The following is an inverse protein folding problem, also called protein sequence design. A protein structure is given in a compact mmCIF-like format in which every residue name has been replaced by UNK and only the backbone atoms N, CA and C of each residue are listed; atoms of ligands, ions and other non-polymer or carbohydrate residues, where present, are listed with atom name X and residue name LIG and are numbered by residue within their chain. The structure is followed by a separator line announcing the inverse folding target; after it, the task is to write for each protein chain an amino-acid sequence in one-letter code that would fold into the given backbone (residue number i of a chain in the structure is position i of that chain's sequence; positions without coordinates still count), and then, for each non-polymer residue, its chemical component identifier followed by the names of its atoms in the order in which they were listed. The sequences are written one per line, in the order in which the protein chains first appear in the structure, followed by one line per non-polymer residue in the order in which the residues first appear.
data_IF_247355179876
#
_entry.id   IF_247355179876
#
_cell.length_a   1.000
_cell.length_b   1.000
_cell.length_c   1.000
_cell.angle_alpha   90.00
_cell.angle_beta   90.00
_cell.angle_gamma   90.00
#
_symmetry.space_group_name_H-M   'P 1'
#
loop_
_entity.id
_entity.type
_entity.pdbx_description
1 polymer ?
#
# COMPACT_ATOMS: atom_id res chain seq x y z
N UNK A 1 -75.92 -32.03 18.84
CA UNK A 1 -74.91 -31.36 19.40
C UNK A 1 -73.82 -31.62 18.19
N UNK A 2 -73.81 -30.58 17.76
CA UNK A 2 -72.82 -30.09 16.30
C UNK A 2 -71.43 -29.42 16.85
N UNK A 3 -70.25 -30.42 16.81
CA UNK A 3 -68.99 -29.48 16.96
C UNK A 3 -68.71 -28.75 15.35
N UNK A 4 -68.63 -27.13 15.12
CA UNK A 4 -67.52 -26.61 14.36
C UNK A 4 -66.45 -26.59 14.88
N UNK A 5 -65.50 -27.58 13.77
CA UNK A 5 -63.84 -27.64 13.60
C UNK A 5 -63.69 -26.33 13.04
N UNK A 6 -63.27 -25.12 13.31
CA UNK A 6 -62.65 -24.10 12.34
C UNK A 6 -60.72 -24.41 12.20
N UNK A 7 -60.93 -24.70 11.16
CA UNK A 7 -59.30 -24.64 10.69
C UNK A 7 -59.04 -23.40 10.17
N UNK A 8 -57.84 -22.82 10.81
CA UNK A 8 -57.41 -22.02 10.70
C UNK A 8 -55.77 -22.07 9.84
N UNK A 9 -55.86 -21.53 9.02
CA UNK A 9 -54.58 -21.70 7.92
C UNK A 9 -54.03 -20.86 8.00
N UNK A 10 -52.83 -21.07 8.57
CA UNK A 10 -51.80 -19.64 9.40
C UNK A 10 -51.11 -19.81 7.66
N UNK A 11 -50.97 -18.32 6.65
CA UNK A 11 -49.98 -18.44 5.97
C UNK A 11 -48.92 -18.17 6.45
N UNK A 12 -47.77 -18.62 6.28
CA UNK A 12 -46.46 -18.25 6.71
C UNK A 12 -45.69 -17.29 4.94
N UNK A 13 -45.64 -16.54 5.01
CA UNK A 13 -44.94 -15.17 3.95
C UNK A 13 -43.97 -15.58 4.21
N UNK A 14 -43.03 -16.59 3.52
CA UNK A 14 -41.49 -16.55 3.35
C UNK A 14 -41.25 -15.27 2.59
N UNK A 15 -40.52 -14.47 2.96
CA UNK A 15 -39.86 -12.91 2.71
C UNK A 15 -38.71 -13.54 2.28
N UNK A 16 -38.55 -14.18 0.93
CA UNK A 16 -37.52 -14.25 -0.16
C UNK A 16 -36.56 -12.99 -0.26
N UNK A 17 -36.05 -11.68 0.46
CA UNK A 17 -35.25 -10.92 -0.10
C UNK A 17 -34.51 -11.45 -1.02
N UNK A 18 -34.73 -11.24 -2.06
CA UNK A 18 -33.76 -11.20 -3.26
C UNK A 18 -33.44 -9.99 -3.50
N UNK A 19 -32.02 -9.88 -3.04
CA UNK A 19 -30.76 -9.12 -3.17
C UNK A 19 -30.85 -9.21 -4.69
N UNK A 20 -31.50 -8.40 -5.40
CA UNK A 20 -31.58 -7.48 -7.06
C UNK A 20 -29.51 -7.38 -6.76
N UNK A 21 -28.88 -7.89 -7.04
CA UNK A 21 -27.57 -8.11 -7.56
C UNK A 21 -27.72 -7.58 -9.03
N UNK A 22 -28.06 -6.37 -8.88
CA UNK A 22 -27.90 -5.88 -10.31
C UNK A 22 -26.01 -5.85 -11.13
N UNK A 23 -26.21 -7.05 -11.66
CA UNK A 23 -24.81 -7.31 -12.30
C UNK A 23 -24.91 -6.40 -13.77
N UNK A 24 -24.88 -5.03 -13.25
CA UNK A 24 -24.43 -4.43 -14.90
C UNK A 24 -23.38 -4.75 -15.12
N UNK A 25 -23.36 -5.92 -16.78
CA UNK A 25 -22.27 -6.11 -17.37
C UNK A 25 -21.03 -5.55 -17.68
N UNK A 26 -21.37 -3.66 -17.92
CA UNK A 26 -20.21 -2.96 -17.88
C UNK A 26 -19.51 -2.45 -16.68
N UNK A 27 -19.85 -2.89 -15.43
CA UNK A 27 -18.96 -2.59 -14.41
C UNK A 27 -18.88 -3.65 -13.15
N UNK A 28 -16.93 -3.35 -12.97
CA UNK A 28 -16.56 -3.79 -12.01
C UNK A 28 -16.84 -3.37 -10.62
N UNK A 29 -17.26 -3.80 -9.67
CA UNK A 29 -16.88 -3.20 -8.23
C UNK A 29 -15.87 -3.95 -7.34
N UNK A 30 -14.91 -3.13 -6.58
CA UNK A 30 -14.48 -3.72 -5.60
C UNK A 30 -13.85 -2.80 -4.56
N UNK A 31 -14.63 -3.72 -3.62
CA UNK A 31 -14.72 -3.60 -1.90
C UNK A 31 -13.29 -3.92 -1.17
N UNK A 32 -12.77 -2.97 -0.12
CA UNK A 32 -11.48 -2.87 -0.01
C UNK A 32 -11.41 -1.94 1.38
N UNK A 33 -10.39 -1.55 1.67
CA UNK A 33 -9.70 0.06 2.13
C UNK A 33 -10.48 1.04 1.55
N UNK A 34 -10.02 1.31 0.17
CA UNK A 34 -11.06 2.26 -0.31
C UNK A 34 -11.93 1.60 -1.39
N UNK A 35 -13.25 1.33 -1.79
CA UNK A 35 -13.59 1.03 -2.67
C UNK A 35 -13.41 1.84 -3.90
N UNK A 36 -13.58 1.48 -5.00
CA UNK A 36 -13.85 1.59 -6.17
C UNK A 36 -14.21 0.96 -7.19
N UNK A 37 -14.60 1.16 -8.52
CA UNK A 37 -15.65 0.52 -9.48
C UNK A 37 -14.84 1.04 -10.79
N UNK A 38 -14.80 -0.15 -11.48
CA UNK A 38 -13.87 0.06 -13.06
C UNK A 38 -15.07 0.28 -14.03
N UNK A 39 -15.53 1.23 -14.94
CA UNK A 39 -16.43 1.41 -15.69
C UNK A 39 -16.11 0.79 -17.12
N UNK A 40 -16.29 -0.14 -18.04
CA UNK A 40 -15.68 -0.92 -19.00
C UNK A 40 -15.93 0.03 -19.95
N UNK A 41 -17.14 0.38 -20.12
CA UNK A 41 -17.57 1.73 -21.55
C UNK A 41 -16.65 2.62 -21.46
N UNK A 42 -15.79 3.23 -20.47
CA UNK A 42 -15.19 4.22 -20.67
C UNK A 42 -13.90 4.16 -20.21
N UNK A 43 -13.30 2.74 -19.92
CA UNK A 43 -11.71 2.12 -19.53
C UNK A 43 -11.62 3.44 -18.59
N UNK A 44 -12.49 3.32 -17.24
CA UNK A 44 -11.77 4.52 -16.50
C UNK A 44 -12.30 3.57 -14.90
N UNK A 45 -11.46 4.05 -13.79
CA UNK A 45 -11.57 3.86 -12.38
C UNK A 45 -11.65 4.91 -11.66
N UNK A 46 -13.06 4.53 -11.08
CA UNK A 46 -13.70 5.51 -9.73
C UNK A 46 -13.36 5.30 -8.35
N UNK A 47 -12.85 5.75 -8.22
CA UNK A 47 -12.17 5.90 -6.91
C UNK A 47 -13.63 6.54 -5.64
N UNK A 48 -13.92 5.98 -4.68
CA UNK A 48 -14.89 6.42 -3.48
C UNK A 48 -14.17 6.50 -2.17
N UNK A 49 -13.91 8.32 -2.08
CA UNK A 49 -13.38 8.67 -0.73
C UNK A 49 -13.93 8.98 0.58
N UNK A 50 -13.89 8.05 1.19
CA UNK A 50 -14.55 8.19 2.58
C UNK A 50 -13.68 8.76 3.38
N UNK A 51 -12.28 9.00 3.26
CA UNK A 51 -11.46 9.03 4.32
C UNK A 51 -10.69 10.19 4.10
N UNK A 52 -11.48 11.31 4.75
CA UNK A 52 -10.95 12.49 4.94
C UNK A 52 -9.97 12.86 5.84
N UNK A 53 -8.57 13.90 5.39
CA UNK A 53 -7.69 14.17 6.52
C UNK A 53 -7.36 12.73 7.20
N UNK A 54 -7.38 11.65 7.08
CA UNK A 54 -6.67 10.25 7.30
C UNK A 54 -5.63 9.72 6.58
N UNK A 55 -4.52 9.45 7.63
CA UNK A 55 -3.23 9.32 6.70
C UNK A 55 -3.34 7.44 6.53
N UNK A 56 -2.74 7.79 5.11
CA UNK A 56 -2.53 6.03 4.98
C UNK A 56 -1.30 6.22 3.98
N UNK A 57 -0.38 4.59 3.94
CA UNK A 57 0.70 4.85 3.11
C UNK A 57 0.49 4.51 1.84
N UNK A 58 1.17 5.36 0.91
CA UNK A 58 1.07 4.96 -0.42
C UNK A 58 2.54 4.56 -0.92
N UNK A 59 2.92 3.73 -1.41
CA UNK A 59 4.00 3.10 -2.19
C UNK A 59 3.58 2.62 -3.63
N UNK A 60 4.37 3.15 -4.82
CA UNK A 60 4.76 2.62 -6.18
C UNK A 60 6.02 1.39 -5.88
N UNK A 61 5.68 0.87 -7.00
CA UNK A 61 6.39 -0.01 -7.52
C UNK A 61 6.35 -0.56 -9.23
N UNK A 62 7.72 -0.85 -9.68
CA UNK A 62 7.20 -1.53 -10.77
C UNK A 62 6.99 -3.78 -10.88
N UNK A 63 5.75 -3.79 -11.07
CA UNK A 63 5.52 -5.21 -11.37
C UNK A 63 6.03 -5.58 -12.73
N UNK A 64 6.32 -4.76 -13.85
CA UNK A 64 7.17 -5.29 -14.85
C UNK A 64 8.09 -4.08 -14.99
N UNK A 65 9.69 -4.30 -15.02
CA UNK A 65 10.83 -3.59 -15.49
C UNK A 65 11.29 -3.60 -16.78
N UNK A 66 12.45 -3.16 -16.65
CA UNK A 66 13.52 -3.18 -18.20
C UNK A 66 14.51 -4.27 -18.05
N UNK A 67 14.65 -5.02 -17.34
CA UNK A 67 15.22 -6.01 -17.38
C UNK A 67 17.05 -5.73 -17.03
N UNK A 68 17.31 -4.68 -16.48
CA UNK A 68 18.73 -4.51 -16.29
C UNK A 68 18.80 -4.21 -15.16
N UNK A 69 19.69 -4.50 -14.30
CA UNK A 69 20.59 -4.19 -13.18
C UNK A 69 20.42 -2.57 -12.77
N UNK A 70 21.77 -2.48 -14.18
CA UNK A 70 23.12 -1.15 -14.36
C UNK A 70 21.56 -0.01 -14.64
N UNK A 71 20.14 -0.07 -14.61
CA UNK A 71 19.25 0.83 -15.30
C UNK A 71 18.48 1.05 -13.94
N UNK A 72 18.24 0.30 -13.10
CA UNK A 72 17.77 -0.05 -11.72
C UNK A 72 16.20 0.24 -12.24
N UNK A 73 15.65 0.40 -13.14
CA UNK A 73 14.38 -0.13 -13.47
C UNK A 73 13.53 -1.64 -13.19
N UNK A 74 14.11 -2.23 -12.07
CA UNK A 74 13.60 -4.16 -12.20
C UNK A 74 12.59 -3.94 -11.94
N UNK A 75 12.20 -5.53 -11.66
CA UNK A 75 10.81 -6.47 -11.64
C UNK A 75 10.92 -6.27 -9.98
N UNK A 76 10.02 -5.55 -9.62
CA UNK A 76 9.82 -5.34 -8.12
C UNK A 76 10.31 -4.02 -7.21
N UNK A 77 10.86 -3.50 -8.05
CA UNK A 77 11.67 -2.35 -7.47
C UNK A 77 10.65 -0.98 -6.76
N UNK A 78 10.71 -0.85 -5.74
CA UNK A 78 10.11 -0.22 -5.00
C UNK A 78 10.79 1.38 -4.92
N UNK A 79 9.56 2.38 -5.54
CA UNK A 79 9.94 4.09 -5.35
C UNK A 79 9.50 4.32 -3.79
N UNK A 80 9.33 5.34 -4.11
CA UNK A 80 9.28 6.38 -3.03
C UNK A 80 8.03 5.93 -1.91
N UNK A 81 8.23 5.36 -0.52
CA UNK A 81 7.32 5.38 0.66
C UNK A 81 6.57 6.61 0.78
N UNK A 82 5.47 6.68 1.10
CA UNK A 82 5.13 8.18 1.52
C UNK A 82 3.73 7.82 2.37
N UNK A 83 3.75 9.05 3.32
CA UNK A 83 2.02 8.97 3.97
C UNK A 83 1.63 10.02 3.79
N UNK A 84 0.61 9.78 3.17
CA UNK A 84 -0.40 10.74 2.68
C UNK A 84 -2.09 10.84 3.05
N UNK A 85 -2.73 11.64 2.77
CA UNK A 85 -3.87 11.69 2.82
C UNK A 85 -5.01 12.77 1.79
N UNK A 86 -6.01 12.06 2.09
CA UNK A 86 -6.92 13.09 1.39
C UNK A 86 -7.40 14.58 1.51
N UNK A 87 -6.94 15.35 1.12
CA UNK A 87 -7.51 17.14 1.59
C UNK A 87 -8.79 17.56 0.71
N UNK A 88 -9.90 17.90 1.12
CA UNK A 88 -10.85 18.54 0.16
C UNK A 88 -10.27 19.95 0.28
N UNK A 89 -10.41 20.93 -1.48
CA UNK A 89 -10.49 22.05 -1.29
C UNK A 89 -11.20 22.62 -2.56
N UNK A 90 -12.50 23.10 -1.62
CA UNK A 90 -13.48 23.41 -2.58
C UNK A 90 -14.08 22.55 -3.27
N UNK A 91 -14.22 22.34 -4.89
CA UNK A 91 -14.94 21.34 -5.55
C UNK A 91 -13.68 20.16 -5.97
N UNK A 92 -12.57 19.97 -5.01
CA UNK A 92 -11.78 18.97 -5.40
C UNK A 92 -10.52 18.11 -3.95
N UNK A 93 -10.83 17.24 -4.48
CA UNK A 93 -9.57 16.55 -3.65
C UNK A 93 -7.92 16.69 -3.94
N UNK A 94 -7.29 16.63 -3.16
CA UNK A 94 -5.96 16.70 -3.18
C UNK A 94 -5.34 15.57 -2.38
N UNK A 95 -4.22 14.74 -2.93
CA UNK A 95 -3.91 13.65 -2.21
C UNK A 95 -2.42 14.59 -1.92
N UNK A 96 -2.15 14.46 -1.04
CA UNK A 96 -1.28 15.58 0.10
C UNK A 96 -0.46 14.44 1.02
N UNK A 97 0.45 14.57 0.81
CA UNK A 97 1.55 14.71 1.57
C UNK A 97 1.85 15.37 2.46
N UNK A 98 2.13 15.07 3.75
CA UNK A 98 2.40 16.19 5.04
C UNK A 98 3.73 15.88 5.06
N UNK A 99 4.39 17.09 5.32
CA UNK A 99 5.70 16.63 6.00
C UNK A 99 6.29 16.23 7.47
N UNK A 100 6.54 15.20 7.02
CA UNK A 100 6.82 14.22 7.97
C UNK A 100 8.33 14.22 9.04
N UNK A 101 9.44 15.37 8.00
CA UNK A 101 10.65 15.55 8.40
C UNK A 101 10.53 16.41 9.84
N UNK A 102 9.57 17.01 9.32
CA UNK A 102 9.57 18.79 10.34
C UNK A 102 8.21 18.78 10.99
N UNK A 103 8.41 18.35 12.57
CA UNK A 103 7.32 18.29 13.25
C UNK A 103 6.98 18.77 14.78
N UNK A 104 5.85 19.16 15.02
CA UNK A 104 5.89 19.63 16.83
C UNK A 104 5.14 18.82 17.37
N UNK A 105 5.46 17.54 17.93
CA UNK A 105 5.09 16.29 18.92
C UNK A 105 4.84 17.36 20.87
N UNK A 106 3.11 18.68 20.34
CA UNK A 106 2.92 19.32 21.10
C UNK A 106 1.29 19.13 21.12
N UNK A 107 1.06 19.15 22.85
CA UNK A 107 -0.79 19.26 22.77
C UNK A 107 -1.39 21.19 22.65
N UNK A 108 -0.44 21.98 22.39
CA UNK A 108 -0.67 23.18 21.75
C UNK A 108 -1.09 23.44 20.38
N UNK A 109 -1.89 23.44 19.75
CA UNK A 109 -2.65 23.35 18.57
C UNK A 109 -1.76 24.69 17.79
N UNK A 110 -1.34 26.34 18.39
CA UNK A 110 -0.62 26.69 18.00
C UNK A 110 0.61 26.48 17.63
N UNK A 111 1.14 25.70 18.42
CA UNK A 111 2.64 25.49 18.23
C UNK A 111 2.71 24.32 16.65
N UNK A 112 1.77 23.47 16.71
CA UNK A 112 1.52 22.44 15.65
C UNK A 112 1.31 23.07 14.46
N UNK A 113 0.64 24.08 14.41
CA UNK A 113 0.16 24.89 13.25
C UNK A 113 1.40 25.81 12.80
N UNK A 114 2.21 26.72 13.51
CA UNK A 114 3.31 27.01 13.61
C UNK A 114 4.11 26.53 12.66
N UNK A 115 4.53 24.78 13.34
CA UNK A 115 5.21 24.09 12.42
C UNK A 115 5.13 23.82 11.01
N UNK A 116 3.40 23.67 11.34
CA UNK A 116 3.01 23.24 9.59
C UNK A 116 2.80 23.95 8.69
N UNK A 117 2.97 25.12 9.02
CA UNK A 117 2.94 26.46 8.09
C UNK A 117 4.53 26.83 7.73
N UNK A 118 5.16 26.75 8.55
CA UNK A 118 6.91 26.98 8.14
C UNK A 118 7.53 25.76 7.05
N UNK A 119 6.85 24.81 7.19
CA UNK A 119 7.53 23.44 6.68
C UNK A 119 6.11 23.04 5.65
N UNK A 120 6.55 23.31 4.59
CA UNK A 120 5.25 22.90 3.27
C UNK A 120 5.34 21.24 3.14
N UNK A 121 3.71 20.92 3.17
CA UNK A 121 3.68 20.06 2.34
C UNK A 121 3.76 19.63 0.45
N UNK A 122 3.83 18.52 0.02
CA UNK A 122 3.83 18.21 -0.95
C UNK A 122 1.98 17.63 -1.93
N UNK A 123 1.79 18.35 -2.73
CA UNK A 123 0.24 18.06 -3.78
C UNK A 123 0.93 16.97 -4.70
N UNK A 124 0.40 15.92 -4.32
CA UNK A 124 1.09 14.74 -4.82
C UNK A 124 0.20 14.58 -6.53
N UNK A 125 -0.99 14.72 -6.76
CA UNK A 125 -1.70 14.80 -7.22
C UNK A 125 -3.32 15.40 -6.71
N UNK A 126 -4.28 16.09 -7.72
CA UNK A 126 -5.61 16.54 -7.62
C UNK A 126 -6.69 16.41 -8.78
N UNK A 127 -7.95 15.97 -8.01
CA UNK A 127 -8.90 15.34 -8.50
C UNK A 127 -10.13 16.08 -7.85
N UNK A 128 -10.64 16.32 -9.74
CA UNK A 128 -12.36 17.00 -9.79
C UNK A 128 -13.34 16.12 -8.76
N UNK A 129 -13.91 16.23 -7.77
CA UNK A 129 -14.94 15.88 -7.23
C UNK A 129 -16.23 15.71 -8.28
N UNK A 130 -16.36 14.18 -8.55
CA UNK A 130 -17.40 13.95 -9.72
C UNK A 130 -18.81 14.02 -9.08
N UNK A 131 -18.87 13.52 -8.38
CA UNK A 131 -19.87 13.18 -7.29
C UNK A 131 -19.77 13.01 -6.04
N UNK A 132 -20.61 13.30 -4.94
CA UNK A 132 -20.42 13.17 -3.45
C UNK A 132 -21.78 12.54 -2.76
N UNK A 133 -22.22 11.27 -2.78
CA UNK A 133 -22.81 10.53 -1.72
C UNK A 133 -22.96 10.83 -0.35
N UNK A 134 -23.38 11.10 0.36
CA UNK A 134 -23.50 11.34 1.69
C UNK A 134 -22.20 11.90 2.38
N UNK A 135 -21.55 11.09 3.05
CA UNK A 135 -19.27 11.74 3.35
C UNK A 135 -18.30 10.78 2.59
N UNK A 136 -18.80 9.78 1.32
CA UNK A 136 -18.07 9.10 0.24
C UNK A 136 -18.03 10.14 -1.12
N UNK A 137 -16.24 10.95 -1.24
CA UNK A 137 -16.56 11.47 -2.06
C UNK A 137 -16.34 10.14 -3.78
N UNK A 138 -16.78 10.62 -4.80
CA UNK A 138 -16.33 9.80 -6.20
C UNK A 138 -15.15 10.59 -6.91
N UNK A 139 -14.31 9.93 -7.63
CA UNK A 139 -13.25 10.72 -7.77
C UNK A 139 -13.19 9.99 -9.15
N UNK A 140 -12.30 10.43 -10.43
CA UNK A 140 -11.44 9.67 -11.65
C UNK A 140 -10.45 9.14 -11.23
N UNK A 141 -9.90 8.32 -10.76
CA UNK A 141 -8.70 8.19 -10.35
C UNK A 141 -7.60 7.52 -11.75
N UNK A 142 -8.13 7.49 -12.78
CA UNK A 142 -7.41 6.93 -13.83
C UNK A 142 -5.97 7.94 -14.31
N UNK A 143 -6.27 9.18 -14.16
CA UNK A 143 -5.64 10.22 -14.60
C UNK A 143 -4.01 9.96 -13.79
N UNK A 144 -3.66 9.47 -12.24
CA UNK A 144 -3.27 9.42 -11.81
C UNK A 144 -2.19 7.64 -11.77
N UNK A 145 -3.21 6.97 -12.04
CA UNK A 145 -2.30 5.84 -12.27
C UNK A 145 -1.86 6.07 -13.82
N UNK A 146 -2.27 6.76 -14.78
CA UNK A 146 -1.88 6.79 -16.41
C UNK A 146 -0.45 8.28 -16.39
N UNK A 147 0.24 8.26 -15.15
CA UNK A 147 1.14 9.26 -15.28
C UNK A 147 2.88 8.34 -14.72
N UNK A 148 3.99 9.22 -15.34
CA UNK A 148 5.53 8.32 -14.53
C UNK A 148 5.68 8.95 -13.33
N UNK A 149 4.54 7.85 -12.12
CA UNK A 149 5.20 8.57 -10.73
C UNK A 149 5.92 7.29 -10.38
N UNK A 150 6.63 6.46 -10.46
CA UNK A 150 7.60 5.90 -10.91
C UNK A 150 9.34 6.52 -11.09
N UNK A 151 8.71 7.61 -11.95
CA UNK A 151 10.55 8.29 -13.03
C UNK A 151 11.20 7.87 -13.61
N UNK A 152 10.36 6.43 -13.81
CA UNK A 152 11.15 6.23 -15.44
C UNK A 152 12.17 7.15 -16.05
N UNK A 153 11.02 8.25 -17.24
CA UNK A 153 11.46 8.98 -17.71
C UNK A 153 12.95 9.78 -17.04
N UNK A 154 13.19 10.32 -15.83
CA UNK A 154 13.64 11.16 -15.37
C UNK A 154 14.96 10.08 -14.80
N UNK A 155 14.74 8.90 -14.66
CA UNK A 155 15.85 7.46 -14.24
C UNK A 155 16.63 7.48 -15.76
N UNK A 156 16.05 7.35 -16.92
CA UNK A 156 16.69 6.80 -18.12
C UNK A 156 17.31 8.44 -18.65
N UNK A 157 16.87 9.39 -18.39
CA UNK A 157 17.64 10.69 -18.50
C UNK A 157 18.99 10.81 -18.04
N UNK A 158 19.18 10.50 -16.41
CA UNK A 158 19.84 10.55 -15.44
C UNK A 158 21.13 9.57 -16.21
N UNK A 159 20.91 8.21 -16.30
CA UNK A 159 21.49 7.17 -17.03
C UNK A 159 22.35 7.81 -18.48
N UNK A 160 21.87 8.52 -19.31
CA UNK A 160 22.37 9.01 -20.38
C UNK A 160 21.48 8.05 -21.31
N UNK A 161 20.51 7.32 -20.95
CA UNK A 161 19.65 5.99 -21.84
C UNK A 161 18.83 6.82 -23.45
N UNK A 162 18.58 7.82 -23.20
CA UNK A 162 17.93 8.69 -23.62
C UNK A 162 16.75 9.62 -23.14
N UNK A 163 15.96 10.33 -24.27
CA UNK A 163 15.11 10.89 -24.03
C UNK A 163 13.42 10.49 -24.29
N UNK A 164 12.93 10.08 -23.39
CA UNK A 164 11.29 9.72 -23.33
C UNK A 164 10.28 10.37 -23.01
N UNK A 165 9.76 10.85 -23.83
CA UNK A 165 8.07 10.91 -22.81
C UNK A 165 6.84 9.70 -22.93
N UNK A 166 6.45 10.10 -21.78
CA UNK A 166 4.83 9.14 -21.66
C UNK A 166 3.91 9.22 -23.04
N UNK A 167 3.23 7.77 -23.43
CA UNK A 167 2.51 8.28 -24.65
C UNK A 167 1.33 7.07 -24.31
N UNK A 168 0.26 8.55 -23.75
CA UNK A 168 -0.89 7.88 -23.31
C UNK A 168 -1.74 6.69 -24.50
N UNK A 169 -1.70 7.28 -25.76
CA UNK A 169 -2.28 6.35 -26.66
C UNK A 169 -1.91 4.98 -26.73
N UNK A 170 -0.59 4.42 -25.92
CA UNK A 170 0.09 3.39 -25.69
C UNK A 170 0.03 2.71 -24.51
N UNK A 171 -1.12 3.49 -23.39
CA UNK A 171 -0.81 3.25 -22.29
C UNK A 171 -1.86 2.90 -22.18
N UNK A 172 -2.02 1.80 -20.82
CA UNK A 172 -3.34 1.13 -20.59
C UNK A 172 -3.21 0.99 -19.29
N UNK A 173 -5.03 0.63 -18.74
CA UNK A 173 -4.80 0.19 -17.06
C UNK A 173 -4.76 -1.40 -17.41
N UNK A 174 -4.48 -1.63 -16.41
CA UNK A 174 -4.54 -3.41 -16.05
C UNK A 174 -4.81 -4.05 -14.94
N UNK A 175 -5.86 -4.21 -15.19
CA UNK A 175 -6.60 -4.75 -14.54
C UNK A 175 -6.69 -6.27 -13.83
N UNK A 176 -5.69 -7.33 -14.53
CA UNK A 176 -5.22 -8.15 -13.62
C UNK A 176 -5.38 -8.14 -12.41
N UNK A 177 -4.30 -7.12 -11.92
CA UNK A 177 -3.93 -7.41 -10.87
C UNK A 177 -4.69 -5.93 -9.79
N UNK A 178 -5.52 -5.45 -10.60
CA UNK A 178 -5.94 -4.55 -9.65
C UNK A 178 -7.16 -5.39 -9.06
N UNK A 179 -6.66 -4.53 -7.52
CA UNK A 179 -7.75 -5.12 -6.66
C UNK A 179 -7.89 -4.78 -5.28
N UNK A 180 -8.74 -5.50 -4.77
CA UNK A 180 -9.10 -4.29 -3.29
C UNK A 180 -8.86 -5.54 -2.13
N UNK A 181 -8.49 -5.28 -0.76
CA UNK A 181 -8.63 -6.23 0.58
C UNK A 181 -8.80 -5.23 1.50
N UNK A 182 -9.71 -5.68 2.54
CA UNK A 182 -9.26 -4.93 4.26
C UNK A 182 -8.98 -3.79 4.57
N UNK A 183 -7.24 -4.13 4.28
CA UNK A 183 -6.01 -3.00 4.13
C UNK A 183 -5.60 -2.42 3.57
N UNK A 184 -5.82 -3.01 2.21
CA UNK A 184 -5.15 -1.77 1.04
C UNK A 184 -5.49 -2.53 -0.38
N UNK A 185 -5.70 -1.52 -1.16
CA UNK A 185 -5.47 -1.59 -2.61
C UNK A 185 -4.66 -1.39 -3.65
N UNK A 186 -4.80 -1.93 -4.56
CA UNK A 186 -3.81 -2.34 -5.70
C UNK A 186 -4.10 -1.88 -6.74
N UNK A 187 -3.65 -1.14 -7.82
CA UNK A 187 -3.79 -0.59 -9.03
C UNK A 187 -2.62 -1.13 -9.88
N UNK A 188 -2.63 -1.14 -11.13
CA UNK A 188 -1.54 -1.28 -12.01
C UNK A 188 -2.26 -0.68 -13.30
N UNK A 189 -0.86 -0.04 -14.04
CA UNK A 189 -0.80 0.19 -15.42
C UNK A 189 0.37 -0.01 -16.05
N UNK A 190 -0.35 -0.50 -17.27
CA UNK A 190 0.97 -0.31 -18.59
C UNK A 190 1.31 0.83 -18.82
N UNK A 191 2.33 1.46 -18.88
CA UNK A 191 3.18 2.70 -19.22
C UNK A 191 3.78 2.73 -20.18
N UNK A 192 3.61 3.17 -21.24
CA UNK A 192 4.50 3.40 -22.92
C UNK A 192 5.59 4.38 -22.96
N UNK A 193 6.87 4.76 -23.25
CA UNK A 193 7.26 5.57 -23.07
C UNK A 193 8.11 5.34 -24.29
N UNK A 194 7.57 6.76 -25.44
CA UNK A 194 8.15 6.77 -26.49
C UNK A 194 9.71 7.64 -26.53
N UNK A 195 10.75 7.82 -27.37
CA UNK A 195 11.75 8.36 -27.65
C UNK A 195 12.46 8.38 -28.38
N UNK A 196 13.86 8.96 -28.03
CA UNK A 196 15.08 8.15 -28.70
C UNK A 196 16.21 7.98 -27.81
N UNK A 197 16.07 6.70 -28.08
CA UNK A 197 17.73 5.50 -27.35
C UNK A 197 18.33 6.17 -27.53
N UNK A 198 19.70 6.32 -26.76
CA UNK A 198 21.23 6.85 -27.05
C UNK A 198 21.72 6.54 -26.07
N UNK A 199 21.92 5.41 -25.06
CA UNK A 199 22.26 4.61 -24.20
C UNK A 199 22.52 3.06 -24.68
N UNK A 200 23.36 2.69 -24.51
CA UNK A 200 23.84 0.93 -24.90
C UNK A 200 23.05 0.20 -24.46
N UNK A 201 22.88 0.47 -22.61
CA UNK A 201 21.85 -0.22 -21.86
C UNK A 201 20.65 -0.47 -22.36
N UNK A 202 20.04 0.31 -22.62
CA UNK A 202 17.95 0.53 -23.21
C UNK A 202 18.59 -0.52 -24.36
N UNK A 203 19.30 -0.16 -25.29
CA UNK A 203 19.60 -0.59 -27.01
C UNK A 203 19.74 -2.17 -27.04
N UNK A 204 20.41 -2.90 -25.60
CA UNK A 204 20.56 -4.61 -25.29
C UNK A 204 19.18 -5.19 -24.90
N UNK A 205 18.21 -4.21 -23.98
CA UNK A 205 17.08 -5.04 -23.40
C UNK A 205 16.35 -5.05 -23.97
N UNK A 206 15.93 -3.63 -24.85
CA UNK A 206 14.37 -3.52 -25.00
C UNK A 206 14.44 -3.96 -26.42
N UNK A 207 13.04 -4.66 -27.08
CA UNK A 207 13.08 -4.87 -28.07
C UNK A 207 12.71 -3.70 -29.38
N UNK A 208 12.26 -2.68 -29.30
CA UNK A 208 12.08 -1.77 -29.64
C UNK A 208 12.80 -0.45 -28.85
N UNK A 209 14.13 -0.19 -28.79
CA UNK A 209 14.55 0.98 -27.39
C UNK A 209 14.04 2.27 -27.63
N UNK A 210 13.46 3.03 -28.89
CA UNK A 210 12.66 3.78 -28.90
C UNK A 210 10.71 4.16 -28.48
N UNK A 211 10.50 2.45 -27.94
CA UNK A 211 9.04 2.59 -27.80
C UNK A 211 9.32 1.21 -26.20
N UNK A 212 9.49 1.51 -25.02
CA UNK A 212 9.72 0.77 -23.82
C UNK A 212 8.72 0.80 -23.07
N UNK A 213 7.89 -0.31 -22.42
CA UNK A 213 6.72 -0.23 -21.46
C UNK A 213 7.56 -0.72 -20.39
N UNK A 214 6.67 -0.48 -19.37
CA UNK A 214 6.55 -1.57 -17.93
C UNK A 214 5.09 -1.15 -17.48
N UNK A 215 5.02 -2.21 -16.50
CA UNK A 215 3.73 -1.94 -15.81
C UNK A 215 4.43 -1.29 -14.19
N UNK A 216 3.61 -0.38 -14.33
CA UNK A 216 3.75 0.72 -12.86
C UNK A 216 2.44 0.03 -11.51
N UNK A 217 2.73 -0.26 -10.46
CA UNK A 217 2.05 -1.04 -9.17
C UNK A 217 1.88 0.25 -8.53
N UNK A 218 0.49 0.69 -7.96
CA UNK A 218 0.56 1.37 -6.71
C UNK A 218 -0.25 0.78 -5.51
N UNK A 219 0.01 0.80 -4.87
CA UNK A 219 -0.61 0.17 -3.61
C UNK A 219 -0.48 1.43 -2.24
N UNK A 220 -2.43 1.29 -1.88
CA UNK A 220 -2.84 2.40 -0.66
C UNK A 220 -2.92 1.41 0.59
N UNK A 221 -2.28 1.44 1.61
CA UNK A 221 -2.02 0.66 2.62
C UNK A 221 -2.38 1.60 3.90
N UNK A 222 -3.46 0.94 4.52
CA UNK A 222 -4.02 1.43 5.90
C UNK A 222 -2.85 1.66 6.68
N UNK A 223 -2.66 2.23 7.50
CA UNK A 223 -1.83 2.49 8.49
C UNK A 223 -2.16 1.73 9.77
N UNK A 224 -1.45 1.23 10.66
CA UNK A 224 -1.43 0.22 11.69
C UNK A 224 -2.20 1.74 12.83
N UNK A 225 -2.63 0.92 14.09
CA UNK A 225 -3.04 1.54 15.50
C UNK A 225 -2.62 2.72 15.83
N UNK A 226 -2.47 3.51 16.59
CA UNK A 226 -1.45 4.55 17.14
C UNK A 226 -1.31 3.41 18.39
N UNK A 227 -1.33 2.76 19.02
CA UNK A 227 -0.63 1.75 20.18
C UNK A 227 0.96 1.65 20.04
N UNK A 228 1.59 1.70 18.83
CA UNK A 228 2.92 1.58 19.22
C UNK A 228 3.74 2.68 19.99
N UNK A 229 4.47 1.67 20.76
CA UNK A 229 5.43 2.58 21.69
C UNK A 229 6.94 2.88 21.24
N UNK A 230 7.50 3.89 20.82
CA UNK A 230 8.94 4.10 20.06
C UNK A 230 9.81 4.07 21.07
N UNK A 231 11.04 3.30 20.57
CA UNK A 231 11.71 3.23 21.49
C UNK A 231 12.81 4.15 21.03
N UNK A 232 13.85 4.86 21.66
CA UNK A 232 14.86 5.88 21.67
C UNK A 232 15.79 4.94 20.42
N UNK A 233 16.93 5.58 19.83
CA UNK A 233 18.00 5.38 19.00
C UNK A 233 18.86 5.15 19.95
N UNK A 234 19.42 4.67 20.15
CA UNK A 234 21.30 4.31 21.10
C UNK A 234 22.09 4.40 19.84
N UNK A 235 23.10 4.77 19.73
CA UNK A 235 24.47 4.58 18.21
C UNK A 235 24.89 3.28 18.81
N UNK A 236 24.88 2.54 19.92
CA UNK A 236 25.62 1.44 20.58
C UNK A 236 24.67 0.10 19.93
N UNK A 237 23.64 0.71 20.11
CA UNK A 237 22.63 -0.60 19.36
C UNK A 237 23.18 -1.15 18.55
N UNK A 238 23.53 -0.62 17.26
CA UNK A 238 23.43 -0.83 15.66
C UNK A 238 22.24 -1.03 14.89
N UNK A 239 20.69 -1.31 15.74
CA UNK A 239 19.56 -0.92 15.10
C UNK A 239 19.61 0.07 14.01
N UNK A 240 18.78 -0.50 13.10
CA UNK A 240 18.00 0.79 11.91
C UNK A 240 16.80 1.65 12.83
N UNK A 241 17.06 2.61 12.41
CA UNK A 241 16.28 3.85 13.26
C UNK A 241 15.67 4.95 11.91
N UNK A 242 14.68 5.38 12.28
CA UNK A 242 13.84 6.24 11.63
C UNK A 242 14.39 7.75 12.47
N UNK A 243 14.27 9.13 12.07
CA UNK A 243 14.17 10.32 12.46
C UNK A 243 13.43 11.48 11.93
N UNK A 244 13.48 12.46 12.48
CA UNK A 244 12.59 13.73 12.40
C UNK A 244 13.04 14.70 13.04
N UNK A 245 13.38 16.11 12.73
CA UNK A 245 13.06 17.30 13.74
C UNK A 245 11.75 17.69 14.33
N UNK A 246 11.49 17.72 15.73
CA UNK A 246 10.45 17.93 16.85
C UNK A 246 10.90 19.29 17.12
N UNK A 247 10.35 20.06 16.53
CA UNK A 247 10.45 21.93 17.21
C UNK A 247 9.54 22.08 18.22
N UNK A 248 8.82 21.11 18.80
CA UNK A 248 8.17 21.32 20.44
C UNK A 248 9.10 20.83 21.41
N UNK A 249 10.36 20.36 20.88
CA UNK A 249 11.53 19.93 22.23
C UNK A 249 11.67 20.87 22.41
N UNK A 250 11.91 20.93 24.33
CA UNK A 250 12.33 21.64 24.93
C UNK A 250 14.06 22.27 24.61
N UNK A 251 14.23 23.54 24.89
CA UNK A 251 15.35 24.41 24.18
C UNK A 251 16.38 23.44 24.42
N UNK A 252 16.76 22.95 25.76
CA UNK A 252 17.57 22.26 26.23
C UNK A 252 18.31 20.78 25.78
N UNK A 253 17.15 20.30 24.92
CA UNK A 253 16.75 19.36 24.47
C UNK A 253 17.48 19.20 22.91
N UNK A 254 17.65 17.75 21.95
CA UNK A 254 18.17 17.98 20.92
C UNK A 254 16.85 17.71 19.79
N UNK A 255 16.51 18.56 19.22
CA UNK A 255 15.50 18.47 18.14
C UNK A 255 15.20 16.84 17.42
N UNK A 256 16.40 16.49 16.84
CA UNK A 256 16.77 15.78 16.19
C UNK A 256 16.40 14.24 16.93
N UNK A 257 14.84 13.92 16.40
CA UNK A 257 14.73 12.49 17.39
C UNK A 257 14.72 11.65 16.34
N UNK A 258 14.94 10.69 17.33
CA UNK A 258 15.75 9.36 16.27
C UNK A 258 14.71 7.75 16.89
N UNK A 259 14.64 7.01 16.50
CA UNK A 259 13.65 5.49 16.99
C UNK A 259 13.87 4.75 16.40
N UNK A 260 14.10 3.81 17.24
CA UNK A 260 14.60 2.40 16.25
C UNK A 260 13.20 1.60 15.02
N UNK A 261 13.44 0.95 14.22
CA UNK A 261 12.67 0.71 13.56
C UNK A 261 12.43 -1.32 14.01
N UNK A 262 11.36 -1.48 14.40
CA UNK A 262 11.39 -2.94 15.37
C UNK A 262 9.92 -3.06 14.90
N UNK A 263 9.75 -4.83 15.05
CA UNK A 263 8.49 -4.90 15.08
C UNK A 263 7.69 -5.02 16.52
N UNK A 264 6.36 -4.55 16.82
CA UNK A 264 5.33 -4.59 18.24
C UNK A 264 5.31 -6.22 18.93
N UNK A 265 6.35 -6.81 19.06
CA UNK A 265 6.17 -7.65 19.81
C UNK A 265 6.26 -7.61 21.64
N UNK A 266 4.71 -8.63 21.89
CA UNK A 266 4.20 -8.38 23.00
C UNK A 266 4.30 -9.47 23.91
N UNK A 267 4.67 -10.10 24.64
CA UNK A 267 4.45 -11.54 25.47
C UNK A 267 2.97 -11.25 25.91
N UNK A 268 2.12 -12.65 25.91
CA UNK A 268 1.14 -12.78 26.72
C UNK A 268 1.23 -13.07 28.44
N UNK A 269 2.05 -13.40 28.75
CA UNK A 269 2.64 -12.94 30.19
C UNK A 269 3.95 -12.46 30.30
N UNK A 270 4.09 -11.00 30.79
CA UNK A 270 5.27 -10.38 31.06
C UNK A 270 5.88 -10.97 31.76
N UNK A 271 5.54 -11.28 33.14
CA UNK A 271 6.03 -12.07 33.98
C UNK A 271 6.85 -13.27 34.01
N UNK A 272 7.17 -13.44 33.19
CA UNK A 272 7.72 -14.82 32.64
C UNK A 272 9.01 -14.73 32.01
N UNK A 273 10.14 -15.26 31.92
CA UNK A 273 11.46 -15.18 31.46
C UNK A 273 10.79 -14.95 29.99
N UNK A 274 10.20 -16.89 29.25
CA UNK A 274 10.04 -17.14 28.17
C UNK A 274 8.31 -16.47 28.34
N UNK A 275 7.83 -16.20 27.10
CA UNK A 275 6.71 -16.47 26.71
C UNK A 275 6.16 -16.46 25.49
N UNK A 276 5.16 -16.85 25.01
CA UNK A 276 3.93 -17.02 23.61
C UNK A 276 4.00 -15.08 23.15
N UNK A 277 3.88 -14.96 22.29
CA UNK A 277 3.43 -13.48 22.03
C UNK A 277 1.87 -13.73 21.17
N UNK A 278 1.30 -12.29 21.88
CA UNK A 278 0.08 -11.73 21.35
C UNK A 278 -0.22 -11.76 20.23
N UNK A 279 0.56 -11.48 18.71
CA UNK A 279 0.70 -11.23 17.75
C UNK A 279 1.84 -11.85 17.18
N UNK A 280 2.37 -12.80 16.15
CA UNK A 280 3.77 -13.13 15.86
C UNK A 280 3.94 -12.69 14.66
N UNK A 281 5.31 -12.71 14.60
CA UNK A 281 5.79 -12.31 13.19
C UNK A 281 5.32 -13.34 12.40
N UNK A 282 4.38 -13.38 10.98
CA UNK A 282 4.16 -14.71 10.33
C UNK A 282 4.79 -14.31 8.96
N UNK A 283 6.35 -14.87 8.57
CA UNK A 283 6.15 -15.07 6.81
C UNK A 283 5.76 -15.88 6.01
N UNK A 284 5.07 -16.10 4.80
CA UNK A 284 4.21 -16.79 4.08
C UNK A 284 5.25 -17.09 2.81
N UNK A 285 5.84 -18.19 2.72
CA UNK A 285 6.46 -18.75 1.62
C UNK A 285 5.41 -18.81 0.10
N UNK A 286 6.04 -17.94 -0.61
CA UNK A 286 5.30 -18.52 -1.90
C UNK A 286 4.98 -19.94 -2.46
N UNK A 287 4.12 -20.60 -2.69
CA UNK A 287 3.91 -21.98 -2.96
C UNK A 287 5.26 -22.25 -4.53
N UNK A 288 5.06 -21.81 -4.94
CA UNK A 288 5.42 -22.07 -6.29
C UNK A 288 6.77 -21.92 -6.43
N UNK A 289 7.49 -21.98 -5.02
CA UNK A 289 9.40 -22.13 -4.99
C UNK A 289 8.91 -23.99 -5.00
N UNK A 290 10.05 -24.13 -5.99
CA UNK A 290 10.49 -25.67 -6.30
C UNK A 290 11.09 -26.69 -4.98
N UNK A 291 10.99 -27.38 -4.55
CA UNK A 291 12.13 -28.51 -4.03
C UNK A 291 13.56 -28.47 -4.36
N UNK A 292 14.60 -28.14 -3.89
CA UNK A 292 14.97 -28.32 -2.67
C UNK A 292 14.90 -26.77 -2.14
N UNK A 293 14.58 -26.14 -3.03
CA UNK A 293 14.92 -24.85 -2.70
C UNK A 293 13.66 -24.10 -1.60
N UNK A 294 12.34 -24.55 -1.94
CA UNK A 294 11.31 -24.62 -0.79
C UNK A 294 11.53 -24.92 0.41
N UNK A 295 12.08 -26.07 1.01
CA UNK A 295 12.77 -26.42 2.31
C UNK A 295 13.73 -25.82 2.43
N UNK A 296 14.84 -25.11 1.78
CA UNK A 296 15.57 -24.50 2.12
C UNK A 296 15.22 -22.59 2.83
N UNK A 297 14.45 -22.52 2.24
CA UNK A 297 14.15 -21.62 2.27
C UNK A 297 13.15 -21.14 3.58
N UNK A 298 12.19 -22.38 3.75
CA UNK A 298 11.86 -22.49 4.83
C UNK A 298 12.27 -22.83 6.21
N UNK A 299 13.67 -23.58 6.00
CA UNK A 299 14.58 -24.04 7.50
C UNK A 299 15.13 -21.85 7.53
N UNK A 300 15.71 -21.73 6.71
CA UNK A 300 16.72 -20.56 6.81
C UNK A 300 15.80 -19.45 7.45
N UNK A 301 14.64 -19.23 6.61
CA UNK A 301 13.84 -18.43 7.32
C UNK A 301 13.29 -18.34 9.25
N UNK A 302 13.31 -19.71 9.55
CA UNK A 302 13.13 -20.45 10.47
C UNK A 302 13.89 -19.79 11.40
N UNK A 303 15.14 -19.73 11.21
CA UNK A 303 16.10 -19.21 12.25
C UNK A 303 16.17 -18.67 12.81
N UNK A 304 14.82 -17.30 12.66
CA UNK A 304 14.64 -16.18 13.23
C UNK A 304 14.02 -16.48 14.60
N UNK A 305 12.83 -17.34 14.38
CA UNK A 305 12.66 -18.01 16.01
C UNK A 305 13.49 -17.93 16.79
N UNK A 306 14.87 -18.86 16.81
CA UNK A 306 15.54 -19.30 17.71
C UNK A 306 16.80 -17.71 18.46
N UNK A 307 16.34 -16.41 17.16
CA UNK A 307 16.57 -15.28 17.85
C UNK A 307 15.83 -14.34 18.92
N UNK A 308 14.63 -14.52 18.72
CA UNK A 308 13.42 -14.12 19.44
C UNK A 308 13.12 -14.94 20.84
N UNK A 309 13.71 -16.63 20.89
CA UNK A 309 13.56 -17.36 22.09
C UNK A 309 14.78 -16.69 22.79
N UNK A 310 15.94 -16.62 22.74
CA UNK A 310 17.17 -16.30 23.36
C UNK A 310 16.94 -15.13 23.76
N UNK A 311 15.54 -14.22 23.56
CA UNK A 311 15.55 -12.89 24.40
C UNK A 311 14.18 -12.98 24.95
N UNK A 312 13.86 -14.45 25.47
CA UNK A 312 12.19 -14.55 26.01
C UNK A 312 10.74 -14.64 25.02
N UNK A 313 10.98 -14.56 23.53
CA UNK A 313 9.98 -14.25 23.11
C UNK A 313 9.54 -15.87 22.31
N UNK A 314 8.93 -16.49 22.85
CA UNK A 314 8.41 -17.87 22.04
C UNK A 314 7.33 -17.90 21.27
N UNK A 315 7.59 -18.61 20.08
CA UNK A 315 6.74 -18.74 18.40
C UNK A 315 6.81 -17.24 18.28
N UNK A 316 7.66 -16.39 18.48
CA UNK A 316 7.42 -14.85 18.02
C UNK A 316 7.46 -14.62 16.23
N UNK A 317 8.30 -15.87 15.79
CA UNK A 317 8.30 -15.86 14.38
C UNK A 317 8.49 -17.08 13.99
N UNK A 318 7.17 -17.08 13.13
CA UNK A 318 6.97 -18.09 12.08
C UNK A 318 6.89 -18.05 10.67
N UNK A 319 7.72 -18.99 9.87
CA UNK A 319 6.98 -19.36 8.56
C UNK A 319 6.53 -20.70 8.21
N UNK A 320 5.37 -19.86 7.44
CA UNK A 320 3.80 -21.15 6.58
C UNK A 320 4.23 -20.85 5.08
N UNK A 321 3.55 -21.95 4.60
CA UNK A 321 3.35 -22.32 3.21
C UNK A 321 1.93 -20.92 2.90
N UNK A 322 2.24 -20.10 2.21
CA UNK A 322 0.81 -19.16 1.74
C UNK A 322 -0.07 -20.10 1.14
N UNK A 323 -1.80 -19.85 2.14
CA UNK A 323 -2.80 -20.31 1.56
C UNK A 323 -3.18 -20.42 0.38
N UNK A 324 -3.55 -21.71 -0.17
CA UNK A 324 -3.84 -21.87 -2.02
C UNK A 324 -4.81 -20.49 -1.97
N UNK A 325 -5.94 -20.33 -1.29
CA UNK A 325 -6.76 -19.69 -1.43
C UNK A 325 -6.53 -17.80 -0.90
N UNK A 326 -4.90 -17.14 -0.84
CA UNK A 326 -4.61 -16.40 0.05
C UNK A 326 -3.95 -15.97 -1.67
N UNK A 327 -4.37 -14.04 -1.18
CA UNK A 327 -3.80 -13.23 -2.44
C UNK A 327 -2.08 -12.57 -1.76
N UNK A 328 -1.05 -12.97 -2.62
CA UNK A 328 -0.02 -12.35 -2.32
C UNK A 328 0.14 -10.82 -2.00
N UNK A 329 -0.90 -10.09 -2.74
CA UNK A 329 -1.06 -8.77 -2.78
C UNK A 329 -1.68 -8.32 -1.86
N UNK A 330 -1.87 -8.95 -0.60
CA UNK A 330 -2.70 -8.51 0.20
C UNK A 330 -1.77 -8.67 1.35
N UNK A 331 -2.10 -7.17 2.14
CA UNK A 331 -0.60 -6.76 2.85
C UNK A 331 -0.71 -7.60 4.25
N UNK A 332 -1.61 -8.20 4.55
CA UNK A 332 -1.89 -8.96 5.73
C UNK A 332 -0.77 -10.35 5.56
N UNK A 333 -0.18 -10.59 4.69
CA UNK A 333 0.91 -11.81 4.52
C UNK A 333 1.66 -10.89 4.07
N UNK A 334 2.96 -11.20 4.89
CA UNK A 334 4.74 -11.23 4.77
C UNK A 334 4.89 -11.92 3.57
N UNK A 335 4.76 -12.05 2.49
CA UNK A 335 5.46 -12.92 1.39
C UNK A 335 7.10 -13.14 1.16
N UNK A 336 6.97 -14.05 1.29
CA UNK A 336 9.43 -14.60 0.80
C UNK A 336 8.87 -15.36 -0.61
N UNK A 337 8.77 -14.20 -1.35
CA UNK A 337 8.71 -14.27 -3.37
C UNK A 337 9.26 -14.97 -4.00
N UNK A 338 9.05 -16.29 -4.38
CA UNK A 338 10.33 -16.83 -5.55
C UNK A 338 10.20 -16.46 -6.85
#
# INVERSE_FOLDING_TARGET
MRYNFFLTLILSFCFVSVSAQNNNENNKFFSGFFNFNYQLKLDKIFLEVDKINEDFLYINSLTTGLGSNDIGLDRGQLGNERIVKFRKYGNKLLLVQPNQNFRAISNNASEVNSVEQAFANSVIFGFEIIEKKEDVYIIDFTPFLLQDTHGVIKRLKSLKQGAYKLDLSKSALELKRTKAFPNNVEFEALLTYVGNAEGRLISSIAPDPNNISVIQHHSFIKLPDNNYKSRNFDPRSGAIFTSFMDYASPVQDQINKKYIIRHRLKKINSDLDQSDVVEPIIYYLDPGAPEPIKSALMDGASWWNEAFEAIGFKNAFQVKILPDDADPMDCRYNVIQW
#
